data_IF_699357904917
#
_entry.id   IF_699357904917
#
_cell.length_a   1.000
_cell.length_b   1.000
_cell.length_c   1.000
_cell.angle_alpha   90.00
_cell.angle_beta   90.00
_cell.angle_gamma   90.00
#
_symmetry.space_group_name_H-M   'P 1'
#
loop_
_entity.id
_entity.type
_entity.pdbx_description
1 polymer ?
#
# COMPACT_ATOMS: atom_id res chain seq x y z
N UNK A 1 -5.55 -15.51 68.31
CA UNK A 1 -4.23 -15.47 67.96
C UNK A 1 -3.89 -14.78 67.27
N UNK A 2 -2.99 -13.78 67.05
CA UNK A 2 -2.27 -12.68 67.78
C UNK A 2 -0.90 -12.63 66.92
N UNK A 3 0.26 -11.70 67.39
CA UNK A 3 -0.19 -10.51 67.64
C UNK A 3 0.33 -9.35 66.83
N UNK A 4 0.80 -7.80 66.67
CA UNK A 4 -0.25 -6.76 67.19
C UNK A 4 0.87 -5.79 67.19
N UNK A 5 0.07 -5.07 66.39
CA UNK A 5 0.85 -3.34 66.63
C UNK A 5 -0.34 -2.32 66.04
N UNK A 6 -0.72 -0.88 66.39
CA UNK A 6 -0.39 -0.02 66.27
C UNK A 6 0.16 1.08 65.74
N UNK A 7 0.03 1.93 65.35
CA UNK A 7 -0.70 2.98 65.77
C UNK A 7 -0.84 4.04 64.77
N UNK A 8 -1.80 5.13 64.23
CA UNK A 8 -2.03 6.62 65.65
C UNK A 8 -0.97 7.03 65.45
N UNK A 9 -0.51 8.69 65.79
CA UNK A 9 -1.78 9.47 65.51
C UNK A 9 -0.90 10.49 65.19
N UNK A 10 -1.93 11.49 64.64
CA UNK A 10 -1.86 13.23 64.23
C UNK A 10 -0.53 13.92 64.03
N UNK A 11 -0.12 15.41 63.77
CA UNK A 11 -1.19 16.50 63.35
C UNK A 11 -0.16 17.40 62.84
N UNK A 12 -0.33 18.71 62.49
CA UNK A 12 -1.39 20.02 62.95
C UNK A 12 -0.96 21.48 61.97
N UNK A 13 -2.27 21.67 61.52
CA UNK A 13 -2.26 23.01 60.58
C UNK A 13 -0.86 23.90 59.88
N UNK A 14 -1.49 25.03 59.16
CA UNK A 14 -2.07 26.15 59.04
C UNK A 14 -3.15 26.68 57.75
N UNK A 15 -3.70 27.07 57.52
CA UNK A 15 -5.05 27.67 56.04
C UNK A 15 -4.47 29.06 56.17
N UNK A 16 -4.70 29.48 54.19
CA UNK A 16 -5.73 30.51 54.40
C UNK A 16 -4.34 31.50 53.69
N UNK A 17 -4.64 32.73 53.32
CA UNK A 17 -6.00 33.28 52.59
C UNK A 17 -6.02 34.15 50.78
N UNK A 18 -7.18 33.75 50.61
CA UNK A 18 -8.05 34.87 49.77
C UNK A 18 -7.37 35.20 48.47
N UNK A 19 -8.31 35.37 47.27
CA UNK A 19 -8.88 35.99 46.43
C UNK A 19 -8.98 37.68 46.83
N UNK A 20 -9.50 38.90 46.13
CA UNK A 20 -9.05 38.70 44.53
C UNK A 20 -8.84 40.18 43.90
N UNK A 21 -8.64 40.74 43.10
CA UNK A 21 -8.41 42.32 42.06
C UNK A 21 -9.13 42.37 40.78
N UNK A 22 -9.70 43.12 40.17
CA UNK A 22 -9.78 43.24 38.79
C UNK A 22 -9.36 44.75 38.74
N UNK A 23 -9.32 44.66 37.67
CA UNK A 23 -8.63 45.93 36.43
C UNK A 23 -8.91 46.47 35.15
N UNK A 24 -9.75 47.39 35.06
CA UNK A 24 -9.73 47.57 33.56
C UNK A 24 -9.05 48.43 33.12
N UNK A 25 -8.58 48.61 31.97
CA UNK A 25 -8.54 49.70 30.83
C UNK A 25 -7.80 48.68 29.38
N UNK A 26 -8.01 49.09 28.46
CA UNK A 26 -8.32 50.61 27.84
C UNK A 26 -7.52 51.05 26.55
N UNK A 27 -6.42 50.15 25.56
CA UNK A 27 -5.57 51.08 24.86
C UNK A 27 -6.14 50.25 23.54
N UNK A 28 -6.27 51.21 22.46
CA UNK A 28 -6.52 51.35 20.90
C UNK A 28 -5.10 51.42 20.47
N UNK A 29 -4.71 50.59 19.43
CA UNK A 29 -3.66 50.71 18.92
C UNK A 29 -4.02 50.26 17.10
N UNK A 30 -3.68 50.64 16.54
CA UNK A 30 -3.62 50.29 14.66
C UNK A 30 -1.96 49.75 14.53
N UNK A 31 -2.12 49.05 13.86
CA UNK A 31 -0.88 47.96 14.23
C UNK A 31 -1.01 46.88 12.64
N UNK A 32 -0.74 47.74 12.07
CA UNK A 32 -0.80 46.75 10.28
C UNK A 32 0.28 45.33 10.85
N UNK A 33 -0.01 44.66 10.90
CA UNK A 33 1.05 43.14 11.09
C UNK A 33 0.20 42.14 10.13
N UNK A 34 1.14 42.24 8.88
CA UNK A 34 0.88 40.94 7.92
C UNK A 34 1.41 39.95 8.67
N UNK A 35 1.09 39.19 9.27
CA UNK A 35 1.49 37.66 9.08
C UNK A 35 0.53 36.75 8.63
N UNK A 36 0.58 36.49 7.53
CA UNK A 36 -0.07 35.08 7.12
C UNK A 36 0.23 33.81 8.01
N UNK A 37 -0.63 33.33 8.82
CA UNK A 37 -0.27 31.57 9.29
C UNK A 37 0.27 30.84 8.46
N UNK A 38 1.17 30.14 8.79
CA UNK A 38 2.08 29.24 8.03
C UNK A 38 1.12 27.99 7.93
N UNK A 39 0.71 27.87 6.44
CA UNK A 39 -0.33 26.65 6.58
C UNK A 39 0.26 25.42 5.61
N UNK A 40 1.64 25.28 5.57
CA UNK A 40 2.71 24.31 4.53
C UNK A 40 3.35 23.73 5.51
N UNK A 41 3.60 23.81 6.99
CA UNK A 41 4.49 22.73 8.03
C UNK A 41 3.68 21.26 7.71
N UNK A 42 3.90 20.28 7.06
CA UNK A 42 3.78 19.29 7.22
C UNK A 42 3.08 18.27 6.24
N UNK A 43 2.81 19.14 5.08
CA UNK A 43 3.09 17.76 3.89
C UNK A 43 3.96 17.18 2.91
N UNK A 44 3.99 15.93 2.58
CA UNK A 44 4.89 15.30 1.89
C UNK A 44 4.82 15.62 0.54
N UNK A 45 5.95 15.98 -0.16
CA UNK A 45 6.44 16.07 -1.10
C UNK A 45 7.18 15.55 -2.43
N UNK A 46 6.76 15.08 -3.14
CA UNK A 46 7.72 14.47 -4.28
C UNK A 46 8.99 14.62 -4.20
N UNK A 47 9.70 15.53 -3.85
CA UNK A 47 10.79 15.82 -3.67
C UNK A 47 11.25 14.74 -2.06
N UNK A 48 10.37 15.36 -1.24
CA UNK A 48 10.52 14.52 0.51
C UNK A 48 10.22 12.96 0.39
N UNK A 49 9.58 12.54 -0.17
CA UNK A 49 8.80 11.35 -0.71
C UNK A 49 10.28 10.48 -1.54
N UNK A 50 10.85 10.92 -2.39
CA UNK A 50 11.81 10.73 -3.01
C UNK A 50 13.33 10.21 -1.83
N UNK A 51 13.53 11.79 -1.07
CA UNK A 51 14.59 11.43 0.06
C UNK A 51 14.04 10.40 1.13
N UNK A 52 12.83 9.84 1.14
CA UNK A 52 12.73 8.88 1.95
C UNK A 52 12.86 7.45 2.00
N UNK A 53 12.37 7.61 0.07
CA UNK A 53 13.00 6.28 -0.47
C UNK A 53 14.26 5.92 -0.41
N UNK A 54 15.28 7.08 -0.81
CA UNK A 54 16.55 6.66 -1.12
C UNK A 54 17.55 6.44 0.31
N UNK A 55 16.91 6.91 1.54
CA UNK A 55 17.04 6.89 2.36
C UNK A 55 16.90 5.02 2.78
N UNK A 56 15.99 4.77 2.75
CA UNK A 56 15.07 3.65 2.81
C UNK A 56 16.31 1.93 2.06
N UNK A 57 16.50 2.79 0.80
CA UNK A 57 17.16 2.26 -0.11
C UNK A 57 19.07 1.85 0.48
N UNK A 58 19.08 2.99 0.54
CA UNK A 58 20.66 2.88 1.21
C UNK A 58 20.87 1.94 2.61
N UNK A 59 19.85 2.40 3.84
CA UNK A 59 19.88 1.67 5.07
C UNK A 59 19.68 -0.23 4.58
N UNK A 60 19.02 -0.25 3.32
CA UNK A 60 18.49 -1.79 2.80
C UNK A 60 19.91 -2.21 1.93
N UNK A 61 20.68 -1.58 1.79
CA UNK A 61 21.95 -1.67 0.80
C UNK A 61 21.44 -1.89 -0.79
N UNK A 62 20.97 -1.25 -1.48
CA UNK A 62 19.84 -0.89 -2.77
C UNK A 62 20.54 -0.13 -3.41
N UNK A 63 20.84 -0.48 -4.40
CA UNK A 63 21.61 1.58 -5.06
C UNK A 63 20.64 1.65 -5.80
N UNK A 64 20.31 3.15 -5.80
CA UNK A 64 19.47 4.11 -6.63
C UNK A 64 20.16 5.13 -7.82
N UNK A 65 19.48 5.19 -8.41
CA UNK A 65 19.94 6.34 -9.04
C UNK A 65 19.37 7.89 -9.05
N UNK A 66 20.23 8.78 -8.85
CA UNK A 66 19.48 9.99 -7.61
C UNK A 66 19.34 11.13 -8.98
N UNK A 67 19.21 10.59 -10.09
CA UNK A 67 18.65 11.34 -10.92
C UNK A 67 17.37 10.77 -11.78
N UNK A 68 17.18 10.09 -10.96
CA UNK A 68 15.48 8.97 -11.47
C UNK A 68 14.28 10.41 -11.04
N UNK A 69 13.46 10.72 -11.70
CA UNK A 69 12.39 11.63 -11.77
C UNK A 69 12.13 11.10 -10.17
N UNK A 70 10.81 12.35 -9.85
CA UNK A 70 9.83 11.87 -8.50
C UNK A 70 8.72 11.03 -8.97
N UNK A 71 8.17 10.59 -8.12
CA UNK A 71 6.48 10.10 -8.68
C UNK A 71 5.87 11.67 -8.92
N UNK A 72 4.72 11.33 -9.28
CA UNK A 72 3.51 12.61 -9.04
C UNK A 72 3.27 13.44 -8.01
N UNK A 73 2.67 14.22 -7.91
CA UNK A 73 2.09 15.06 -6.41
C UNK A 73 0.68 14.47 -6.12
N UNK A 74 0.50 14.50 -5.02
CA UNK A 74 -1.15 14.50 -4.67
C UNK A 74 -1.94 15.36 -5.23
N UNK A 75 -1.82 15.92 -5.83
CA UNK A 75 -3.05 17.12 -6.51
C UNK A 75 -2.39 16.23 -7.86
N UNK A 76 -2.08 15.92 -8.50
CA UNK A 76 -1.59 15.27 -10.00
C UNK A 76 -1.94 13.67 -10.43
N UNK A 77 -1.88 12.62 -8.91
CA UNK A 77 -1.87 11.53 -9.10
C UNK A 77 -3.22 11.49 -8.93
N UNK A 78 -4.37 10.38 -9.99
CA UNK A 78 -5.61 10.00 -9.53
C UNK A 78 -5.54 8.78 -8.75
N UNK A 79 -6.35 8.44 -8.13
CA UNK A 79 -6.18 6.97 -7.44
C UNK A 79 -7.82 6.22 -7.74
N UNK A 80 -7.38 4.76 -8.28
CA UNK A 80 -8.62 4.46 -8.35
C UNK A 80 -9.35 3.65 -7.16
N UNK A 81 -10.82 3.71 -7.08
CA UNK A 81 -11.67 3.28 -6.00
C UNK A 81 -11.35 1.98 -5.25
N UNK A 82 -11.61 2.08 -3.93
CA UNK A 82 -11.67 1.02 -3.17
C UNK A 82 -12.13 -0.58 -3.86
N UNK A 83 -13.57 0.02 -4.12
CA UNK A 83 -14.52 -1.30 -5.03
C UNK A 83 -13.70 -1.75 -6.53
N UNK A 84 -13.44 -0.93 -7.45
CA UNK A 84 -12.18 -1.13 -8.16
C UNK A 84 -11.42 -2.46 -7.75
N UNK A 85 -10.40 -1.67 -6.88
CA UNK A 85 -9.44 -2.38 -6.03
C UNK A 85 -9.52 -3.59 -5.88
N UNK A 86 -10.83 -3.65 -5.25
CA UNK A 86 -10.86 -5.35 -4.32
C UNK A 86 -11.66 -5.98 -5.73
N UNK A 87 -12.23 -5.52 -6.67
CA UNK A 87 -12.44 -6.45 -7.79
C UNK A 87 -11.36 -6.81 -8.15
N UNK A 88 -10.20 -6.30 -8.34
CA UNK A 88 -8.65 -6.50 -9.31
C UNK A 88 -8.17 -7.43 -8.21
N UNK A 89 -8.44 -7.26 -6.84
CA UNK A 89 -7.72 -8.40 -6.34
C UNK A 89 -8.40 -9.65 -6.08
N UNK A 90 -9.88 -9.50 -6.67
CA UNK A 90 -10.44 -11.14 -6.32
C UNK A 90 -10.24 -11.57 -7.89
N UNK A 91 -10.03 -10.83 -9.17
CA UNK A 91 -9.83 -11.60 -10.04
C UNK A 91 -8.13 -11.69 -10.17
N UNK A 92 -7.41 -11.28 -9.70
CA UNK A 92 -5.90 -11.86 -9.33
C UNK A 92 -5.21 -12.61 -8.99
N UNK A 93 -6.08 -13.03 -7.63
CA UNK A 93 -6.08 -13.91 -6.36
C UNK A 93 -7.04 -15.15 -7.23
N UNK A 94 -8.02 -15.14 -7.83
CA UNK A 94 -8.33 -16.37 -8.80
C UNK A 94 -7.71 -16.50 -10.22
N UNK A 95 -7.43 -15.80 -10.61
CA UNK A 95 -5.60 -15.85 -11.61
C UNK A 95 -4.59 -16.93 -11.27
N UNK A 96 -3.83 -16.53 -10.08
CA UNK A 96 -3.38 -17.56 -9.67
C UNK A 96 -3.40 -18.68 -8.96
N UNK A 97 -4.48 -18.49 -8.30
CA UNK A 97 -5.13 -19.74 -7.94
C UNK A 97 -5.06 -20.59 -8.31
N UNK A 98 -6.26 -20.52 -9.67
CA UNK A 98 -6.58 -21.06 -11.34
C UNK A 98 -4.32 -21.70 -11.76
N UNK A 99 -3.50 -21.05 -11.22
CA UNK A 99 -2.36 -21.09 -11.96
C UNK A 99 -1.62 -22.10 -11.02
N UNK A 100 -1.31 -22.48 -9.81
CA UNK A 100 -0.79 -23.35 -8.64
C UNK A 100 -2.06 -24.39 -8.49
N UNK A 101 -3.13 -24.29 -9.04
CA UNK A 101 -3.81 -25.63 -9.08
C UNK A 101 -4.69 -25.79 -10.00
N UNK A 102 -3.34 -25.98 -11.23
CA UNK A 102 -3.27 -26.05 -12.59
C UNK A 102 -4.45 -27.30 -12.97
N UNK A 103 -5.88 -26.95 -13.56
CA UNK A 103 -7.02 -28.54 -13.72
C UNK A 103 -8.40 -27.65 -13.08
N UNK A 104 -8.50 -27.31 -11.79
CA UNK A 104 -9.69 -26.57 -11.38
C UNK A 104 -10.16 -25.68 -11.75
N UNK A 105 -11.84 -25.89 -12.42
CA UNK A 105 -13.00 -24.83 -12.92
C UNK A 105 -12.77 -23.92 -11.93
N UNK A 106 -13.05 -23.85 -10.47
CA UNK A 106 -13.77 -23.74 -9.14
C UNK A 106 -13.38 -21.92 -9.20
N UNK A 107 -11.79 -21.37 -9.90
CA UNK A 107 -12.44 -20.13 -9.76
C UNK A 107 -12.49 -19.37 -11.23
N UNK A 108 -12.44 -20.07 -11.61
CA UNK A 108 -13.04 -19.43 -13.68
C UNK A 108 -14.73 -19.63 -12.93
N UNK A 109 -15.34 -20.38 -12.27
CA UNK A 109 -16.85 -20.45 -11.83
C UNK A 109 -17.45 -19.73 -11.12
N UNK A 110 -16.62 -19.24 -9.43
CA UNK A 110 -16.38 -18.35 -9.04
C UNK A 110 -16.37 -16.93 -9.92
N UNK A 111 -15.49 -16.42 -10.22
CA UNK A 111 -15.81 -14.91 -11.24
C UNK A 111 -16.93 -15.39 -11.82
N UNK A 112 -17.45 -15.85 -12.67
CA UNK A 112 -18.86 -15.65 -13.62
C UNK A 112 -20.11 -15.66 -12.33
N UNK A 113 -20.24 -16.72 -11.47
CA UNK A 113 -21.23 -16.48 -10.63
C UNK A 113 -21.21 -15.13 -9.91
N UNK A 114 -20.34 -14.77 -9.64
CA UNK A 114 -19.97 -13.29 -8.71
C UNK A 114 -20.20 -12.02 -9.76
N UNK A 115 -20.35 -12.16 -10.97
CA UNK A 115 -20.17 -11.29 -12.24
C UNK A 115 -18.68 -9.67 -11.76
N UNK A 116 -17.93 -10.95 -11.56
CA UNK A 116 -16.33 -10.43 -11.58
C UNK A 116 -15.47 -10.97 -13.09
N UNK A 117 -16.22 -12.12 -13.84
CA UNK A 117 -15.62 -12.07 -14.76
C UNK A 117 -15.56 -11.38 -16.42
N UNK A 118 -16.47 -10.22 -15.93
CA UNK A 118 -16.41 -8.84 -16.83
C UNK A 118 -15.11 -8.21 -16.38
N UNK A 119 -14.46 -8.69 -15.27
CA UNK A 119 -13.83 -7.44 -14.87
C UNK A 119 -12.28 -8.00 -14.94
N UNK A 120 -12.12 -9.20 -15.72
CA UNK A 120 -10.86 -9.95 -16.47
C UNK A 120 -10.25 -8.94 -17.67
N UNK A 121 -8.37 -9.23 -17.64
CA UNK A 121 -7.91 -8.62 -18.57
C UNK A 121 -8.07 -9.84 -19.93
N UNK A 122 -7.72 -8.87 -20.91
CA UNK A 122 -7.56 -9.92 -21.68
C UNK A 122 -6.71 -11.32 -22.02
N UNK A 123 -5.47 -11.12 -21.22
CA UNK A 123 -4.74 -11.86 -21.00
C UNK A 123 -4.83 -13.17 -19.87
N UNK A 124 -5.70 -12.16 -19.14
CA UNK A 124 -6.14 -13.54 -18.23
C UNK A 124 -7.47 -13.93 -17.98
N UNK A 125 -8.15 -13.53 -18.77
CA UNK A 125 -9.64 -14.21 -19.87
C UNK A 125 -8.94 -15.19 -20.76
N UNK A 126 -8.04 -14.77 -21.42
CA UNK A 126 -7.50 -16.04 -22.46
C UNK A 126 -6.78 -17.08 -21.62
N UNK A 127 -5.88 -16.72 -20.19
CA UNK A 127 -5.67 -18.07 -19.78
C UNK A 127 -6.58 -18.61 -19.08
N UNK A 128 -7.12 -18.22 -18.08
CA UNK A 128 -8.55 -18.91 -17.39
C UNK A 128 -9.29 -19.95 -18.81
N UNK A 129 -9.86 -19.66 -19.99
CA UNK A 129 -10.37 -20.30 -20.97
C UNK A 129 -9.64 -21.63 -21.14
N UNK A 130 -8.04 -21.57 -21.30
CA UNK A 130 -7.02 -22.88 -21.27
C UNK A 130 -5.79 -22.66 -20.43
N UNK A 131 -5.95 -23.26 -19.28
CA UNK A 131 -4.85 -22.60 -18.50
C UNK A 131 -3.85 -23.64 -18.08
N UNK A 132 -3.93 -24.21 -19.18
CA UNK A 132 -2.87 -25.72 -19.35
C UNK A 132 -2.18 -25.61 -20.72
N UNK A 133 -2.33 -24.58 -21.30
CA UNK A 133 -1.76 -24.68 -22.56
C UNK A 133 -0.57 -24.25 -23.00
N UNK A 134 0.20 -23.26 -21.85
CA UNK A 134 1.27 -22.92 -21.60
C UNK A 134 1.57 -22.51 -20.49
N UNK A 135 3.09 -23.42 -19.66
CA UNK A 135 3.41 -23.72 -18.78
C UNK A 135 4.48 -22.21 -17.88
N UNK A 136 4.63 -21.52 -19.22
CA UNK A 136 5.59 -20.16 -19.33
C UNK A 136 4.16 -19.27 -18.86
N UNK A 137 3.05 -18.99 -19.25
CA UNK A 137 1.91 -18.33 -18.58
C UNK A 137 1.38 -18.74 -17.90
N UNK A 138 1.64 -19.98 -17.36
CA UNK A 138 0.57 -20.32 -15.65
C UNK A 138 1.59 -20.02 -14.81
N UNK A 139 3.18 -20.08 -15.15
CA UNK A 139 4.32 -19.37 -14.19
C UNK A 139 4.14 -17.77 -14.19
N UNK A 140 3.87 -17.40 -15.70
CA UNK A 140 3.30 -16.09 -15.12
C UNK A 140 2.69 -15.94 -13.97
N UNK A 141 1.36 -16.41 -14.28
CA UNK A 141 0.24 -16.43 -13.48
C UNK A 141 0.10 -16.61 -12.16
N UNK A 142 1.37 -17.42 -11.47
CA UNK A 142 1.41 -17.53 -10.06
C UNK A 142 1.99 -16.41 -9.48
N UNK A 143 2.97 -15.45 -10.06
CA UNK A 143 3.19 -13.94 -10.04
C UNK A 143 1.50 -13.10 -9.23
N UNK A 144 0.71 -13.34 -10.02
CA UNK A 144 -0.33 -12.45 -10.17
C UNK A 144 -0.86 -11.92 -8.41
N UNK A 145 -0.45 -13.14 -7.39
CA UNK A 145 -0.68 -13.08 -5.84
C UNK A 145 0.15 -11.84 -5.34
N UNK A 146 1.06 -11.64 -5.78
CA UNK A 146 2.02 -10.57 -5.84
C UNK A 146 1.98 -9.01 -5.55
N UNK A 147 0.81 -8.71 -7.10
CA UNK A 147 0.12 -7.81 -7.66
C UNK A 147 -0.74 -7.63 -6.67
N UNK A 148 -1.50 -8.76 -6.11
CA UNK A 148 -2.70 -8.81 -5.36
C UNK A 148 -1.73 -8.08 -4.11
N UNK A 149 -0.96 -8.70 -3.14
CA UNK A 149 -0.61 -8.47 -2.25
C UNK A 149 -0.43 -6.81 -1.85
N UNK A 150 0.43 -5.45 -2.91
CA UNK A 150 -0.03 -4.63 -3.01
C UNK A 150 -1.21 -3.73 -2.99
N UNK A 151 -2.18 -4.46 -3.54
CA UNK A 151 -3.53 -3.83 -4.02
C UNK A 151 -4.40 -4.31 -2.57
N UNK A 152 -4.03 -5.29 -1.46
CA UNK A 152 -4.71 -5.71 -0.50
C UNK A 152 -3.60 -5.03 0.78
N UNK A 153 -2.45 -4.54 0.48
CA UNK A 153 -1.92 -3.82 1.20
C UNK A 153 -2.53 -2.06 1.13
N UNK A 154 -2.90 -1.50 -0.09
CA UNK A 154 -3.87 -0.60 -0.17
C UNK A 154 -5.26 -0.48 0.46
N UNK A 155 -5.90 -1.56 0.44
CA UNK A 155 -7.14 -1.29 1.03
C UNK A 155 -7.02 -1.95 2.39
N UNK A 156 -5.74 -1.89 3.11
CA UNK A 156 -5.71 -2.52 4.99
C UNK A 156 -5.86 -3.51 5.33
N UNK A 157 -5.53 -4.94 4.06
CA UNK A 157 -5.98 -6.40 4.55
C UNK A 157 -4.60 -6.33 5.02
N UNK A 158 -3.33 -5.58 4.52
CA UNK A 158 -1.79 -6.12 5.54
C UNK A 158 -1.76 -4.60 6.08
N UNK A 159 -0.96 -5.00 7.11
CA UNK A 159 -0.80 -3.92 7.84
C UNK A 159 0.74 -2.93 7.39
N UNK A 160 1.42 -3.74 7.18
CA UNK A 160 2.90 -3.40 6.68
C UNK A 160 3.15 -3.69 4.93
N UNK A 161 3.80 -2.97 4.01
CA UNK A 161 4.54 -3.89 2.90
C UNK A 161 5.69 -3.85 3.01
N UNK A 162 6.37 -5.06 3.11
CA UNK A 162 8.34 -5.04 3.51
C UNK A 162 8.54 -5.00 2.26
N UNK A 163 10.45 -4.99 2.07
CA UNK A 163 10.89 -5.53 0.94
C UNK A 163 10.71 -6.47 0.34
N UNK A 164 10.46 -6.43 -1.22
CA UNK A 164 10.00 -7.89 -1.47
C UNK A 164 11.46 -8.53 -1.22
N UNK A 165 11.37 -9.03 -0.98
CA UNK A 165 12.65 -10.23 -0.75
C UNK A 165 12.43 -11.92 -0.34
N UNK A 166 11.70 -12.60 0.34
CA UNK A 166 10.85 -13.99 -0.08
C UNK A 166 9.18 -13.41 -0.54
N UNK A 167 8.62 -14.33 -1.03
CA UNK A 167 7.50 -14.57 -1.72
C UNK A 167 6.53 -14.85 -0.37
N UNK A 168 5.03 -14.05 -0.74
CA UNK A 168 4.38 -14.04 0.52
C UNK A 168 3.76 -15.32 0.77
N UNK A 169 3.08 -15.69 1.65
CA UNK A 169 2.61 -17.11 1.85
C UNK A 169 1.26 -16.78 1.17
N UNK A 170 1.18 -17.76 0.46
CA UNK A 170 -0.51 -17.97 -0.17
C UNK A 170 -1.49 -18.40 1.03
N UNK A 171 -1.19 -19.14 1.94
CA UNK A 171 -2.07 -19.09 3.01
C UNK A 171 -2.28 -17.79 4.00
N UNK A 172 -1.40 -17.05 3.78
CA UNK A 172 -1.72 -15.72 4.42
C UNK A 172 -2.59 -14.85 3.82
N UNK A 173 -2.29 -15.13 2.21
CA UNK A 173 -3.05 -14.12 1.08
C UNK A 173 -4.25 -14.42 1.19
N UNK A 174 -4.74 -15.89 1.18
CA UNK A 174 -6.03 -16.63 1.40
C UNK A 174 -6.93 -16.31 2.42
N UNK A 175 -5.88 -16.40 3.88
CA UNK A 175 -6.99 -16.07 4.67
C UNK A 175 -7.64 -14.48 5.29
N UNK A 176 -7.30 -13.60 4.43
CA UNK A 176 -7.93 -12.46 4.10
C UNK A 176 -9.34 -11.97 3.27
N UNK A 177 -8.97 -13.20 2.82
CA UNK A 177 -10.64 -12.83 1.59
C UNK A 177 -11.62 -13.94 1.86
N UNK A 178 -12.83 -13.68 1.73
CA UNK A 178 -14.01 -13.91 2.11
C UNK A 178 -14.01 -15.51 1.20
N UNK A 179 -14.45 -16.38 1.94
CA UNK A 179 -14.63 -17.98 1.75
C UNK A 179 -15.55 -18.00 0.09
N UNK A 180 -14.81 -18.71 -1.20
CA UNK A 180 -15.35 -18.67 -2.28
C UNK A 180 -16.84 -19.40 -1.92
N UNK A 181 -17.20 -20.22 -1.00
CA UNK A 181 -19.04 -20.41 -0.60
C UNK A 181 -19.56 -18.87 -1.13
N UNK A 182 -19.48 -17.91 -0.67
CA UNK A 182 -20.00 -16.73 -0.46
C UNK A 182 -19.70 -15.59 -1.40
N UNK A 183 -20.63 -14.63 -1.66
CA UNK A 183 -20.25 -13.57 -2.65
C UNK A 183 -19.35 -12.40 -1.71
N UNK A 184 -18.60 -12.44 -3.03
CA UNK A 184 -17.73 -10.76 -2.27
C UNK A 184 -17.88 -9.71 -2.18
N UNK A 185 -19.37 -9.21 -3.07
CA UNK A 185 -19.50 -7.88 -2.94
C UNK A 185 -20.13 -7.13 -1.14
N UNK A 186 -20.34 -7.75 -0.16
CA UNK A 186 -20.00 -7.34 0.68
C UNK A 186 -18.77 -6.79 1.91
N UNK A 187 -17.70 -7.74 1.20
CA UNK A 187 -16.22 -7.51 1.66
C UNK A 187 -15.80 -6.47 0.71
N UNK A 188 -16.09 -6.46 -0.31
CA UNK A 188 -15.45 -5.34 -1.29
C UNK A 188 -16.01 -3.84 -1.23
N UNK A 189 -17.13 -4.11 -0.21
CA UNK A 189 -18.28 -2.59 0.18
C UNK A 189 -17.46 -2.11 1.44
N UNK A 190 -16.84 -3.15 1.74
CA UNK A 190 -16.11 -2.39 3.69
C UNK A 190 -14.78 -2.51 3.05
N UNK A 191 -14.31 -2.38 2.32
CA UNK A 191 -12.58 -2.21 1.69
C UNK A 191 -12.53 -0.23 2.19
N UNK A 192 -11.57 -0.27 2.75
CA UNK A 192 -11.25 1.59 2.76
C UNK A 192 -9.42 1.76 2.16
N UNK A 193 -9.79 2.70 1.32
CA UNK A 193 -7.61 2.88 0.37
C UNK A 193 -6.79 3.61 1.86
N UNK A 194 -5.92 3.12 2.01
CA UNK A 194 -4.37 3.77 1.89
C UNK A 194 -4.95 5.61 2.07
N UNK A 195 -4.19 6.51 2.68
CA UNK A 195 -4.14 7.79 2.23
C UNK A 195 -3.49 7.54 0.78
N UNK A 196 -3.77 8.99 0.24
CA UNK A 196 -2.90 9.10 -1.45
C UNK A 196 -1.35 9.25 -1.11
N UNK A 197 -1.26 9.88 0.30
CA UNK A 197 0.53 10.19 0.77
C UNK A 197 0.92 8.70 0.98
N UNK A 198 0.66 7.60 1.82
CA UNK A 198 1.11 6.44 1.73
C UNK A 198 1.35 5.35 0.64
N UNK A 199 -0.03 5.68 0.05
CA UNK A 199 0.03 4.84 -1.36
C UNK A 199 1.37 5.78 -2.78
N UNK A 200 1.17 6.98 -2.79
CA UNK A 200 2.78 7.41 -2.96
C UNK A 200 4.08 7.21 -2.91
N UNK A 201 4.06 7.19 -1.58
CA UNK A 201 5.47 6.97 -0.91
C UNK A 201 6.00 5.37 -0.74
N UNK A 202 4.80 4.18 -0.99
CA UNK A 202 4.99 3.19 -1.95
C UNK A 202 5.18 3.23 -2.83
N UNK A 203 4.71 3.78 -4.14
CA UNK A 203 4.70 4.14 -5.48
C UNK A 203 6.28 4.32 -5.75
N UNK A 204 6.92 5.25 -5.35
CA UNK A 204 8.26 5.93 -5.21
C UNK A 204 9.49 5.13 -4.78
N UNK A 205 9.26 4.47 -3.87
CA UNK A 205 9.78 3.16 -3.38
C UNK A 205 10.28 2.01 -4.33
N UNK A 206 8.90 1.81 -4.42
CA UNK A 206 8.72 0.42 -5.75
C UNK A 206 9.79 0.84 -7.18
N UNK A 207 9.30 2.05 -7.73
CA UNK A 207 9.45 2.66 -9.23
C UNK A 207 11.16 2.44 -8.59
N UNK A 208 12.09 2.74 -7.60
CA UNK A 208 13.32 2.76 -7.59
C UNK A 208 13.87 1.35 -7.21
N UNK A 209 12.69 0.38 -6.45
CA UNK A 209 13.63 -1.01 -6.31
C UNK A 209 13.22 -1.53 -8.01
N UNK A 210 12.52 -1.50 -8.82
CA UNK A 210 12.19 -1.52 -10.01
C UNK A 210 13.62 -1.29 -10.66
N UNK A 211 14.32 0.16 -10.60
CA UNK A 211 15.06 0.37 -11.32
C UNK A 211 16.56 -0.30 -10.88
N UNK A 212 16.76 -0.82 -9.45
CA UNK A 212 17.47 -1.00 -9.14
C UNK A 212 17.59 -2.77 -9.47
N UNK A 213 16.71 -3.34 -9.62
CA UNK A 213 16.86 -5.07 -10.42
C UNK A 213 17.17 -4.93 -11.76
N UNK A 214 16.40 -3.98 -12.63
CA UNK A 214 17.00 -4.37 -13.66
C UNK A 214 18.03 -3.75 -14.25
N UNK A 215 18.46 -2.63 -13.34
CA UNK A 215 20.43 -2.39 -13.66
C UNK A 215 20.85 -3.02 -13.76
N UNK A 216 20.77 -3.47 -12.35
CA UNK A 216 21.62 -4.99 -11.81
C UNK A 216 21.42 -6.47 -13.17
N UNK A 217 20.28 -6.66 -13.72
CA UNK A 217 20.12 -6.94 -15.01
C UNK A 217 20.87 -6.72 -15.85
N UNK A 218 20.70 -5.56 -16.86
CA UNK A 218 21.59 -4.93 -17.32
C UNK A 218 23.06 -5.42 -17.61
N UNK A 219 23.63 -5.00 -16.08
CA UNK A 219 25.08 -5.30 -15.91
C UNK A 219 25.48 -6.62 -15.71
N UNK A 220 24.77 -7.69 -15.91
CA UNK A 220 24.76 -9.15 -15.35
C UNK A 220 25.54 -9.44 -13.90
N UNK A 221 24.38 -8.52 -12.94
CA UNK A 221 24.72 -9.00 -11.56
C UNK A 221 23.30 -9.65 -11.08
N UNK A 222 23.70 -9.83 -9.71
CA UNK A 222 22.15 -10.28 -9.09
C UNK A 222 21.65 -8.95 -8.67
N UNK A 223 20.25 -9.45 -8.34
CA UNK A 223 19.32 -8.51 -8.09
C UNK A 223 20.38 -7.63 -6.27
N UNK A 224 20.02 -6.73 -5.78
CA UNK A 224 20.46 -6.07 -5.15
C UNK A 224 19.53 -5.99 -3.54
N UNK A 225 20.47 -5.59 -2.44
CA UNK A 225 19.59 -6.14 -1.46
C UNK A 225 18.78 -7.46 -1.09
N UNK A 226 19.30 -8.38 -1.61
CA UNK A 226 18.03 -9.62 -1.77
C UNK A 226 16.80 -9.89 -2.42
N UNK A 227 16.03 -8.31 -3.02
CA UNK A 227 15.37 -8.40 -4.03
C UNK A 227 15.24 -9.62 -4.64
N UNK A 228 13.20 -9.65 -4.98
CA UNK A 228 13.25 -10.97 -5.96
C UNK A 228 12.57 -9.61 -7.32
N UNK A 229 13.25 -10.21 -8.54
CA UNK A 229 12.71 -9.62 -9.44
C UNK A 229 11.54 -9.55 -10.19
N UNK A 230 10.81 -10.66 -9.60
CA UNK A 230 9.40 -11.11 -10.06
C UNK A 230 8.32 -10.25 -9.32
N UNK A 231 8.14 -10.57 -8.18
CA UNK A 231 7.51 -9.40 -6.99
C UNK A 231 7.72 -8.08 -7.56
N UNK A 232 9.22 -7.85 -7.52
CA UNK A 232 9.19 -6.43 -7.87
C UNK A 232 8.34 -5.59 -9.14
N UNK A 233 8.33 -6.48 -10.37
CA UNK A 233 7.33 -6.58 -11.04
C UNK A 233 6.23 -6.14 -10.97
N UNK A 234 5.91 -7.17 -10.78
CA UNK A 234 4.70 -7.35 -10.15
C UNK A 234 3.75 -5.94 -9.27
N UNK A 235 5.01 -5.56 -8.24
CA UNK A 235 4.39 -4.20 -7.03
C UNK A 235 4.57 -3.77 -8.32
N UNK A 236 5.49 -3.00 -9.08
CA UNK A 236 4.99 -2.01 -9.78
C UNK A 236 3.84 -1.46 -10.44
N UNK A 237 3.91 -3.33 -11.34
CA UNK A 237 2.77 -2.81 -12.40
C UNK A 237 1.48 -3.05 -11.79
N UNK A 238 0.90 -3.33 -10.59
CA UNK A 238 0.20 -3.19 -9.08
C UNK A 238 -0.48 -1.71 -9.20
N UNK A 239 1.04 -1.07 -8.23
CA UNK A 239 1.13 0.33 -7.82
C UNK A 239 0.95 1.49 -8.74
N UNK A 240 1.25 1.20 -10.06
CA UNK A 240 1.20 1.76 -11.57
C UNK A 240 -0.45 2.11 -11.94
N UNK A 241 -1.34 0.75 -12.05
CA UNK A 241 -2.70 0.81 -12.26
C UNK A 241 -2.91 0.96 -11.14
N UNK A 242 -3.22 1.18 -9.82
CA UNK A 242 -3.67 1.70 -8.83
C UNK A 242 -3.82 3.18 -8.63
N UNK A 243 -2.49 3.95 -9.15
CA UNK A 243 -2.46 5.24 -8.93
C UNK A 243 -2.55 5.79 -10.53
N UNK A 244 -2.97 5.22 -11.59
CA UNK A 244 -3.80 5.76 -12.73
C UNK A 244 -2.40 6.33 -13.33
N UNK A 245 -0.99 5.61 -13.29
CA UNK A 245 0.09 6.56 -14.14
C UNK A 245 0.11 6.67 -15.46
N UNK A 246 -0.97 6.46 -16.56
CA UNK A 246 -0.44 6.90 -18.11
C UNK A 246 -2.29 7.10 -18.65
N UNK A 247 -1.82 7.67 -19.62
CA UNK A 247 -2.96 8.61 -19.93
C UNK A 247 -4.56 7.15 -20.49
N UNK A 248 -4.40 6.28 -21.17
CA UNK A 248 -5.28 4.60 -21.10
C UNK A 248 -5.05 4.12 -19.70
N UNK A 249 -5.71 4.75 -18.87
CA UNK A 249 -5.77 3.84 -17.40
C UNK A 249 -6.46 2.69 -17.42
N UNK A 250 -7.04 2.08 -18.20
CA UNK A 250 -8.23 1.98 -18.41
C UNK A 250 -7.68 -0.47 -18.55
N UNK A 251 -7.21 -0.33 -19.38
CA UNK A 251 -7.03 -2.03 -19.14
C UNK A 251 -5.45 -2.37 -18.28
N UNK A 252 -5.53 -3.43 -17.30
CA UNK A 252 -4.36 -3.74 -16.63
C UNK A 252 -3.96 -4.66 -17.49
N UNK A 253 -3.41 -5.19 -18.70
CA UNK A 253 -2.50 -5.36 -19.06
C UNK A 253 -1.82 -4.30 -20.26
N UNK A 254 -2.05 -3.23 -20.03
CA UNK A 254 -1.27 -2.33 -20.95
C UNK A 254 -0.28 -1.63 -19.73
N UNK A 255 -0.28 -1.39 -18.08
CA UNK A 255 -0.13 -0.25 -17.23
C UNK A 255 1.83 -0.82 -17.21
N UNK A 256 2.19 0.39 -18.27
CA UNK A 256 3.91 0.18 -18.43
C UNK A 256 4.56 0.46 -16.85
N UNK A 257 5.63 -0.01 -16.71
CA UNK A 257 6.73 -0.30 -15.07
C UNK A 257 8.34 0.51 -16.06
N UNK A 258 7.96 1.46 -16.67
CA UNK A 258 9.37 1.98 -17.03
C UNK A 258 10.42 2.59 -16.17
N UNK A 259 11.30 2.20 -16.34
CA UNK A 259 12.63 2.82 -15.18
C UNK A 259 13.88 3.45 -15.75
#
# INVERSE_FOLDING_TARGET
MGQAARGQEADEVDRQRRHPAEGIFGGAGDGRGQRQVSGHEGRMTPQLRKARSERILQEAGIPFLPSLPCVESEEETELRTSEEVGIRICCLLCVAGTAFESGDSVFAEYLRKNRLWEHLSPQETSYLTNPTLNAQTSRNMTWRCEAAVVLMWAVRLFDDLPLPREETDTTEIVSRMPEMSTPPWNFIRALELRSKSEILDASDLIYRMHWATRQARIDGNKAPGGLVPGMVQEWHHAINWLTIYDEDPSEWDAVPTDT
#
